data_IF_397898857022
#
_entry.id   IF_397898857022
#
_cell.length_a   1.000
_cell.length_b   1.000
_cell.length_c   1.000
_cell.angle_alpha   90.00
_cell.angle_beta   90.00
_cell.angle_gamma   90.00
#
_symmetry.space_group_name_H-M   'P 1'
#
loop_
_entity.id
_entity.type
_entity.pdbx_description
1 polymer ?
#
# COMPACT_ATOMS: atom_id res chain seq x y z
N UNK A 1 2.68 -8.38 -4.21
CA UNK A 1 1.96 -7.29 -3.30
C UNK A 1 2.46 -7.52 -1.47
N UNK A 2 1.54 -8.58 -1.33
CA UNK A 2 2.21 -9.17 0.05
C UNK A 2 3.71 -8.91 0.67
N UNK A 3 4.67 -9.47 -0.06
CA UNK A 3 5.56 -8.65 0.66
C UNK A 3 6.09 -7.40 1.06
N UNK A 4 5.74 -6.61 -0.25
CA UNK A 4 5.74 -4.99 0.01
C UNK A 4 5.09 -4.84 1.19
N UNK A 5 3.58 -5.50 1.64
CA UNK A 5 2.78 -4.75 2.58
C UNK A 5 3.62 -5.00 3.94
N UNK A 6 4.31 -6.28 4.21
CA UNK A 6 5.00 -6.93 4.87
C UNK A 6 6.04 -6.04 5.38
N UNK A 7 6.90 -5.63 4.24
CA UNK A 7 8.05 -4.81 4.63
C UNK A 7 7.91 -3.63 5.30
N UNK A 8 6.61 -2.67 4.76
CA UNK A 8 6.03 -1.94 5.20
C UNK A 8 5.93 -1.68 6.60
N UNK A 9 4.98 -2.60 6.55
CA UNK A 9 4.32 -3.14 8.31
C UNK A 9 5.62 -3.28 9.16
N UNK A 10 6.65 -4.27 8.87
CA UNK A 10 8.24 -4.65 9.67
C UNK A 10 8.76 -2.99 9.95
N UNK A 11 8.61 -2.41 9.09
CA UNK A 11 9.66 -0.87 9.06
C UNK A 11 8.84 -0.53 10.35
N UNK A 12 7.84 -0.14 9.81
CA UNK A 12 7.07 0.95 11.02
C UNK A 12 6.67 0.46 12.38
N UNK A 13 6.41 -1.29 12.63
CA UNK A 13 6.34 -1.69 13.80
C UNK A 13 7.82 -1.83 14.86
N UNK A 14 8.96 -1.56 13.78
CA UNK A 14 10.09 -1.39 14.13
C UNK A 14 10.88 -0.04 14.76
N UNK A 15 10.03 0.96 14.23
CA UNK A 15 10.05 2.63 14.71
C UNK A 15 8.91 2.95 14.76
N UNK A 16 7.93 2.92 15.37
CA UNK A 16 6.41 3.43 15.17
C UNK A 16 6.51 4.65 15.22
N UNK A 17 5.39 5.19 14.00
CA UNK A 17 5.68 7.27 13.96
C UNK A 17 3.67 7.47 14.25
N UNK A 18 3.69 8.33 14.46
CA UNK A 18 2.29 8.98 14.51
C UNK A 18 1.62 8.89 13.60
N UNK A 19 2.38 8.37 11.93
CA UNK A 19 1.87 8.16 10.71
C UNK A 19 2.69 7.36 10.15
N UNK A 20 1.64 6.67 9.87
CA UNK A 20 2.03 5.21 8.74
C UNK A 20 1.91 5.46 7.35
N UNK A 21 3.04 5.47 6.93
CA UNK A 21 3.16 5.37 4.92
C UNK A 21 4.06 4.23 4.61
N UNK A 22 2.50 3.34 4.42
CA UNK A 22 1.94 2.44 4.01
C UNK A 22 1.29 2.52 2.03
N UNK A 23 0.96 1.20 1.80
CA UNK A 23 0.33 1.92 0.31
C UNK A 23 -1.06 1.97 0.82
N UNK A 24 -1.70 1.25 1.56
CA UNK A 24 -3.34 1.42 2.33
C UNK A 24 -3.17 1.79 3.45
N UNK A 25 -4.44 2.55 3.69
CA UNK A 25 -5.19 2.97 5.11
C UNK A 25 -4.98 1.69 5.77
N UNK A 26 -4.34 1.39 7.25
CA UNK A 26 -4.33 1.00 7.95
C UNK A 26 -6.02 0.95 9.15
N UNK A 27 -6.26 -0.45 9.46
CA UNK A 27 -7.53 -0.37 10.25
C UNK A 27 -7.75 0.99 11.22
N UNK A 28 -8.95 1.76 11.40
CA UNK A 28 -9.21 2.80 12.26
C UNK A 28 -8.11 3.81 11.54
N UNK A 29 -7.27 3.95 10.77
CA UNK A 29 -6.27 5.10 10.45
C UNK A 29 -7.24 6.46 10.03
N UNK A 30 -6.55 7.41 9.76
CA UNK A 30 -6.89 8.71 9.45
C UNK A 30 -6.50 9.16 8.19
N UNK A 31 -6.61 9.66 6.42
CA UNK A 31 -5.65 10.12 5.67
C UNK A 31 -5.48 11.21 5.76
N UNK A 32 -3.97 11.53 5.55
CA UNK A 32 -3.46 12.46 5.56
C UNK A 32 -2.51 12.96 4.68
N UNK A 33 -1.96 14.11 4.57
CA UNK A 33 -1.30 14.28 3.25
C UNK A 33 0.18 13.78 3.18
N UNK A 34 0.95 13.19 4.35
CA UNK A 34 2.01 12.74 4.59
C UNK A 34 1.42 11.16 4.22
N UNK A 35 0.97 10.66 4.66
CA UNK A 35 0.02 8.90 5.35
C UNK A 35 -1.28 8.97 5.90
N UNK A 36 -1.35 7.92 7.07
CA UNK A 36 -2.34 7.40 7.76
C UNK A 36 -1.95 7.78 9.10
N UNK A 37 -2.62 8.73 9.83
CA UNK A 37 -2.30 8.55 11.18
C UNK A 37 -3.03 7.99 12.04
N UNK A 38 -2.51 7.49 12.88
CA UNK A 38 -2.85 6.41 13.92
C UNK A 38 -3.56 7.34 15.45
N UNK A 39 -4.91 7.33 15.61
CA UNK A 39 -5.31 7.86 16.38
C UNK A 39 -4.70 7.45 18.31
N UNK A 40 -4.79 6.00 17.80
CA UNK A 40 -3.94 5.16 18.89
C UNK A 40 -2.42 4.72 18.38
N UNK A 41 -1.16 4.95 19.31
CA UNK A 41 -0.17 4.03 18.81
C UNK A 41 -0.04 2.26 19.19
N UNK A 42 -0.24 1.91 18.20
CA UNK A 42 -0.25 0.27 17.81
C UNK A 42 0.57 -0.56 17.41
N UNK A 43 0.93 -1.85 17.48
CA UNK A 43 1.77 -2.44 15.86
C UNK A 43 0.76 -2.63 15.17
N UNK A 44 0.94 -2.81 13.76
CA UNK A 44 0.18 -3.69 12.76
C UNK A 44 0.49 -4.84 12.61
N UNK A 45 -0.72 -5.68 12.26
CA UNK A 45 -0.86 -6.88 11.54
C UNK A 45 -0.37 -6.87 10.07
N UNK A 46 0.62 -7.39 9.87
CA UNK A 46 0.90 -7.19 8.54
C UNK A 46 0.22 -8.50 7.70
N UNK A 47 -0.89 -9.45 7.81
CA UNK A 47 -1.81 -10.55 7.00
C UNK A 47 -2.76 -9.33 6.68
N UNK A 48 -3.26 -8.69 7.90
CA UNK A 48 -4.78 -7.88 7.67
C UNK A 48 -4.14 -6.83 7.08
N UNK A 49 -2.93 -6.33 7.26
CA UNK A 49 -2.84 -4.96 6.16
C UNK A 49 -2.83 -5.29 4.81
N UNK A 50 -2.51 -6.57 3.81
CA UNK A 50 -1.65 -7.44 2.95
C UNK A 50 -3.34 -7.61 2.43
N UNK A 51 -4.56 -8.20 3.31
CA UNK A 51 -5.76 -7.91 2.93
C UNK A 51 -6.50 -7.17 2.71
N UNK A 52 -6.13 -6.17 2.75
CA UNK A 52 -6.72 -4.07 3.04
C UNK A 52 -6.04 -4.28 1.50
N UNK A 53 -4.98 -4.72 1.43
CA UNK A 53 -4.37 -4.17 0.02
C UNK A 53 -5.00 -5.23 -1.06
N UNK A 54 -4.90 -6.14 -0.86
CA UNK A 54 -5.38 -7.24 -1.88
C UNK A 54 -7.20 -5.81 -2.34
N UNK A 55 -7.94 -6.18 -1.08
CA UNK A 55 -9.44 -5.14 -1.35
C UNK A 55 -9.02 -3.91 -1.85
N UNK A 56 -8.12 -3.38 -1.47
CA UNK A 56 -8.13 -1.95 -2.75
C UNK A 56 -7.54 -2.02 -3.88
N UNK A 57 -6.98 -2.87 -4.03
CA UNK A 57 -6.46 -3.34 -5.58
C UNK A 57 -7.49 -3.70 -6.38
N UNK A 58 -7.91 -4.42 -5.93
CA UNK A 58 -9.38 -5.14 -6.56
C UNK A 58 -10.47 -3.75 -6.71
N UNK A 59 -10.89 -2.74 -5.76
CA UNK A 59 -11.60 -1.27 -5.87
C UNK A 59 -11.03 -0.44 -6.32
N UNK A 60 -9.75 -0.55 -7.36
CA UNK A 60 -8.91 0.55 -7.81
C UNK A 60 -8.69 1.74 -7.00
N UNK A 61 -8.06 1.28 -5.58
CA UNK A 61 -7.98 2.28 -4.26
C UNK A 61 -6.09 3.09 -4.63
N UNK A 62 -5.50 2.25 -5.63
CA UNK A 62 -4.37 2.11 -6.29
C UNK A 62 -4.06 1.59 -7.07
N UNK A 63 -2.98 1.76 -8.23
CA UNK A 63 -2.68 1.25 -9.48
C UNK A 63 -0.70 -0.02 -9.29
N UNK A 64 -0.59 -0.50 -9.92
CA UNK A 64 0.40 -1.53 -9.67
C UNK A 64 1.06 -1.30 -11.26
N UNK A 65 1.96 -0.71 -11.63
CA UNK A 65 2.32 -0.65 -12.89
C UNK A 65 3.60 -1.18 -13.10
N UNK A 66 3.98 -2.73 -14.25
CA UNK A 66 5.10 -3.87 -14.21
C UNK A 66 5.60 -3.08 -15.31
N UNK A 67 6.81 -2.52 -15.73
CA UNK A 67 7.44 -1.95 -16.72
C UNK A 67 6.55 -1.31 -18.13
N UNK A 68 6.33 -0.24 -16.97
CA UNK A 68 5.07 0.98 -17.82
C UNK A 68 3.78 0.46 -18.19
N UNK A 69 3.36 -0.68 -17.81
CA UNK A 69 2.22 -1.17 -17.81
C UNK A 69 1.53 -1.37 -16.74
N UNK A 70 0.21 -1.16 -17.01
CA UNK A 70 -0.91 -1.53 -15.79
C UNK A 70 -1.52 -2.80 -15.75
N UNK A 71 -1.14 -3.30 -14.15
CA UNK A 71 -1.52 -5.04 -13.92
C UNK A 71 -3.09 -4.16 -13.41
N UNK A 72 -4.32 -5.34 -13.89
CA UNK A 72 -5.71 -4.88 -14.02
C UNK A 72 -5.82 -6.22 -12.92
N UNK A 73 -5.29 -6.98 -12.89
CA UNK A 73 -5.99 -8.53 -12.00
C UNK A 73 -4.85 -9.00 -11.51
N UNK A 74 -5.42 -9.89 -9.95
CA UNK A 74 -4.33 -10.04 -9.09
C UNK A 74 -3.64 -11.39 -9.72
N UNK A 75 -4.16 -12.44 -10.44
CA UNK A 75 -3.86 -13.48 -10.92
C UNK A 75 -3.33 -13.70 -12.18
N UNK A 76 -2.80 -12.62 -12.27
CA UNK A 76 -2.57 -11.87 -13.85
C UNK A 76 -1.08 -12.48 -13.96
N UNK A 77 -1.12 -13.35 -14.78
CA UNK A 77 0.95 -14.04 -14.72
C UNK A 77 1.91 -13.08 -15.66
N UNK A 78 2.89 -12.39 -15.09
CA UNK A 78 3.75 -11.45 -15.46
C UNK A 78 5.14 -11.86 -15.21
N UNK A 79 5.64 -11.42 -16.61
CA UNK A 79 7.10 -11.80 -17.09
C UNK A 79 8.17 -11.06 -16.21
N UNK A 80 8.22 -11.35 -15.13
CA UNK A 80 9.72 -10.47 -14.58
C UNK A 80 10.83 -11.02 -14.52
N UNK A 81 11.91 -9.99 -14.75
CA UNK A 81 13.15 -10.15 -15.39
C UNK A 81 13.97 -9.41 -14.23
N UNK A 82 15.11 -9.47 -13.76
CA UNK A 82 15.96 -8.67 -13.15
C UNK A 82 15.89 -6.93 -12.73
N UNK A 83 15.94 -6.75 -13.68
CA UNK A 83 15.37 -5.34 -14.29
C UNK A 83 14.38 -4.83 -14.61
N UNK A 84 12.77 -5.54 -14.42
CA UNK A 84 11.39 -5.21 -14.38
C UNK A 84 11.41 -3.85 -13.19
N UNK A 85 10.65 -3.22 -13.38
CA UNK A 85 10.46 -1.95 -12.43
C UNK A 85 8.88 -2.02 -12.28
N UNK A 86 8.80 -2.56 -11.26
CA UNK A 86 7.60 -2.90 -10.39
C UNK A 86 7.29 -1.23 -9.15
N UNK A 87 6.26 -0.33 -9.93
CA UNK A 87 5.96 0.86 -8.90
C UNK A 87 4.16 0.43 -8.42
N UNK A 88 4.36 0.71 -7.63
CA UNK A 88 3.26 0.84 -6.84
C UNK A 88 2.41 2.87 -6.49
N UNK A 89 1.43 3.13 -7.42
CA UNK A 89 0.92 4.41 -7.60
C UNK A 89 -0.12 4.47 -6.75
N UNK A 90 -0.03 4.98 -5.72
CA UNK A 90 -1.66 5.64 -4.44
C UNK A 90 -2.34 6.92 -5.48
N UNK A 91 -3.45 6.75 -5.56
CA UNK A 91 -4.87 7.65 -5.91
C UNK A 91 -4.12 8.75 -4.55
N UNK A 92 -4.17 10.16 -4.95
CA UNK A 92 -4.47 11.11 -3.77
C UNK A 92 -5.46 11.83 -4.42
N UNK A 93 -6.64 12.07 -3.64
CA UNK A 93 -7.91 12.85 -4.24
C UNK A 93 -7.21 14.26 -3.91
N UNK A 94 -7.37 14.72 -5.46
CA UNK A 94 -6.47 16.31 -5.57
C UNK A 94 -7.58 17.00 -5.39
N UNK A 95 -7.35 17.72 -4.24
CA UNK A 95 -8.19 19.24 -3.46
C UNK A 95 -8.22 19.96 -4.21
N UNK A 96 -9.67 19.93 -5.57
CA UNK A 96 -9.67 21.24 -6.47
C UNK A 96 -10.53 22.37 -5.48
N UNK A 97 -10.52 23.56 -5.66
CA UNK A 97 -10.82 24.66 -5.01
C UNK A 97 -12.48 24.64 -5.35
#
# INVERSE_FOLDING_TARGET
MRTRVREEVARFNAAPQPVFTGLVMPEGGLATEEGFRLPKQRRLDWERQADRAIEAFERNGFFVLVDDRQVTELDEELELTADSDIRFVRLVQLVGG
#
